data_IF_873413494568
#
_entry.id   IF_873413494568
#
_cell.length_a   1.000
_cell.length_b   1.000
_cell.length_c   1.000
_cell.angle_alpha   90.00
_cell.angle_beta   90.00
_cell.angle_gamma   90.00
#
_symmetry.space_group_name_H-M   'P 1'
#
loop_
_entity.id
_entity.type
_entity.pdbx_description
1 polymer ?
#
# COMPACT_ATOMS: atom_id res chain seq x y z
N UNK A 1 -17.14 -13.70 -7.15
CA UNK A 1 -17.46 -12.79 -6.53
C UNK A 1 -17.20 -10.93 -6.78
N UNK A 2 -18.04 -10.41 -7.40
CA UNK A 2 -17.41 -9.58 -8.41
C UNK A 2 -17.29 -8.09 -7.35
N UNK A 3 -15.65 -7.60 -7.71
CA UNK A 3 -15.96 -6.66 -6.90
C UNK A 3 -15.85 -5.14 -7.96
N UNK A 4 -17.10 -4.73 -8.02
CA UNK A 4 -18.05 -4.23 -8.98
C UNK A 4 -18.56 -3.03 -7.85
N UNK A 5 -17.77 -3.09 -6.34
CA UNK A 5 -18.83 -2.07 -5.34
C UNK A 5 -17.77 -0.84 -5.49
N UNK A 6 -16.52 -0.71 -5.55
CA UNK A 6 -15.84 0.27 -4.97
C UNK A 6 -15.45 1.23 -6.27
N UNK A 7 -15.73 0.92 -7.80
CA UNK A 7 -15.34 1.64 -8.78
C UNK A 7 -15.50 2.85 -9.14
N UNK A 8 -17.23 3.16 -8.38
CA UNK A 8 -18.26 4.24 -8.41
C UNK A 8 -17.55 5.67 -7.55
N UNK A 9 -16.51 5.20 -6.53
CA UNK A 9 -16.31 6.13 -5.72
C UNK A 9 -14.74 6.66 -5.94
N UNK A 10 -14.12 5.53 -6.35
CA UNK A 10 -12.73 6.09 -6.39
C UNK A 10 -12.31 6.98 -7.14
N UNK A 11 -13.00 7.75 -8.23
CA UNK A 11 -13.26 8.51 -9.35
C UNK A 11 -13.43 9.79 -8.91
N UNK A 12 -14.50 10.57 -7.90
CA UNK A 12 -15.14 11.16 -7.73
C UNK A 12 -15.04 11.80 -6.07
N UNK A 13 -13.64 12.88 -6.01
CA UNK A 13 -13.75 13.43 -4.51
C UNK A 13 -12.55 13.03 -3.84
N UNK A 14 -11.20 12.28 -4.24
CA UNK A 14 -10.03 11.83 -2.81
C UNK A 14 -9.10 13.26 -2.42
N UNK A 15 -9.51 13.80 -3.98
CA UNK A 15 -8.42 15.39 -3.34
C UNK A 15 -8.68 16.78 -2.50
N UNK A 16 -10.05 16.47 -2.16
CA UNK A 16 -10.40 17.88 -1.79
C UNK A 16 -10.62 17.22 -0.18
N UNK A 17 -9.55 17.64 0.82
CA UNK A 17 -9.54 17.84 2.05
C UNK A 17 -10.94 18.40 2.76
N UNK A 18 -11.38 17.55 3.53
CA UNK A 18 -13.17 17.78 4.07
C UNK A 18 -12.78 18.64 5.32
N UNK A 19 -13.52 19.65 5.00
CA UNK A 19 -13.13 20.91 6.41
C UNK A 19 -13.91 20.49 7.82
N UNK A 20 -12.55 20.26 8.35
CA UNK A 20 -13.00 19.99 9.56
C UNK A 20 -14.13 20.51 10.66
N UNK A 21 -15.08 19.99 11.38
CA UNK A 21 -15.94 20.82 11.22
C UNK A 21 -15.72 21.90 12.19
N UNK A 22 -16.00 23.26 12.86
CA UNK A 22 -15.81 24.53 13.25
C UNK A 22 -15.68 24.18 14.87
N UNK A 23 -16.93 23.10 15.16
CA UNK A 23 -16.56 22.75 16.80
C UNK A 23 -15.28 21.60 16.88
N UNK A 24 -13.90 21.41 16.07
CA UNK A 24 -12.91 21.26 16.33
C UNK A 24 -11.99 21.88 16.00
N UNK A 25 -12.47 23.60 15.44
CA UNK A 25 -11.35 23.97 14.85
C UNK A 25 -10.77 24.81 15.89
N UNK A 26 -9.74 24.93 16.71
CA UNK A 26 -9.28 26.02 17.44
C UNK A 26 -9.45 25.60 18.97
N UNK A 27 -10.37 24.28 19.54
CA UNK A 27 -10.05 23.03 20.55
C UNK A 27 -8.94 23.43 21.11
N UNK A 28 -9.08 23.90 22.55
CA UNK A 28 -7.54 23.29 23.08
C UNK A 28 -7.11 21.79 23.02
N UNK A 29 -6.49 21.58 23.25
CA UNK A 29 -5.55 20.12 23.10
C UNK A 29 -5.95 19.45 23.97
N UNK A 30 -6.60 19.90 25.12
CA UNK A 30 -7.28 18.77 26.53
C UNK A 30 -8.17 18.83 26.62
N UNK A 31 -9.14 20.09 25.28
CA UNK A 31 -10.75 19.75 25.60
C UNK A 31 -10.51 18.28 24.53
N UNK A 32 -9.93 18.34 23.45
CA UNK A 32 -9.65 17.19 22.39
C UNK A 32 -9.80 15.72 23.08
N UNK A 33 -8.56 15.95 24.46
CA UNK A 33 -7.95 14.74 24.66
C UNK A 33 -9.81 14.05 25.36
N UNK A 34 -10.12 14.99 26.39
CA UNK A 34 -11.28 14.64 27.56
C UNK A 34 -12.36 14.17 26.16
N UNK A 35 -12.77 14.48 24.70
CA UNK A 35 -13.60 14.20 24.03
C UNK A 35 -13.18 12.69 23.02
N UNK A 36 -12.00 12.75 23.26
CA UNK A 36 -11.47 11.27 22.44
C UNK A 36 -11.53 10.37 23.65
N UNK A 37 -11.48 10.72 24.44
CA UNK A 37 -11.54 9.45 25.73
C UNK A 37 -13.04 9.41 26.05
N UNK A 38 -13.49 9.97 26.21
CA UNK A 38 -14.96 9.95 26.63
C UNK A 38 -15.40 9.23 25.07
N UNK A 39 -15.42 9.34 23.94
CA UNK A 39 -16.11 8.71 22.84
C UNK A 39 -15.46 7.54 22.80
N UNK A 40 -13.64 7.55 23.18
CA UNK A 40 -13.49 5.55 23.42
C UNK A 40 -14.13 4.63 24.68
N UNK A 41 -14.52 5.97 25.85
CA UNK A 41 -15.41 4.93 26.80
C UNK A 41 -16.63 4.53 26.45
N UNK A 42 -17.39 5.45 25.68
CA UNK A 42 -18.58 4.77 25.10
C UNK A 42 -18.58 3.76 23.99
N UNK A 43 -17.55 4.15 23.31
CA UNK A 43 -17.66 2.70 22.38
C UNK A 43 -17.46 1.45 23.39
N UNK A 44 -16.62 1.46 24.08
CA UNK A 44 -15.39 0.46 24.87
C UNK A 44 -15.10 -0.77 23.69
N UNK A 45 -15.21 -2.23 23.86
CA UNK A 45 -14.51 -2.92 23.21
C UNK A 45 -14.95 -3.16 21.47
N UNK A 46 -16.02 -2.57 21.36
CA UNK A 46 -16.21 -2.18 20.33
C UNK A 46 -15.53 -1.05 19.44
N UNK A 47 -14.51 -0.36 19.64
CA UNK A 47 -13.73 0.05 19.18
C UNK A 47 -11.74 -0.46 18.96
N UNK A 48 -11.55 -0.51 17.98
CA UNK A 48 -9.88 -0.39 17.80
C UNK A 48 -9.15 0.97 17.44
N UNK A 49 -8.24 1.32 18.37
CA UNK A 49 -7.79 2.47 17.79
C UNK A 49 -5.88 2.01 16.91
N UNK A 50 -5.87 2.18 15.64
CA UNK A 50 -4.18 1.74 15.41
C UNK A 50 -3.28 2.52 14.88
N UNK A 51 -2.29 2.95 15.30
CA UNK A 51 -1.44 3.54 15.07
C UNK A 51 0.00 3.79 14.16
N UNK A 52 0.12 4.45 13.61
CA UNK A 52 1.60 3.69 12.92
C UNK A 52 2.90 5.02 13.60
N UNK A 53 4.12 4.31 13.81
CA UNK A 53 5.05 5.21 14.43
C UNK A 53 5.15 6.67 14.19
N UNK A 54 4.66 7.32 12.48
CA UNK A 54 4.89 8.37 12.10
C UNK A 54 3.79 9.37 12.69
N UNK A 55 3.26 8.67 13.67
CA UNK A 55 1.74 9.68 13.89
C UNK A 55 2.25 10.83 15.03
N UNK A 56 1.84 11.62 15.45
CA UNK A 56 2.01 12.65 16.18
C UNK A 56 1.39 12.54 17.82
N UNK A 57 2.48 12.88 19.17
CA UNK A 57 2.12 12.18 20.66
C UNK A 57 0.70 12.41 21.05
N UNK A 58 0.47 13.52 20.19
CA UNK A 58 -1.81 13.82 20.45
C UNK A 58 -2.33 12.69 20.46
N UNK A 59 -1.99 12.09 18.82
CA UNK A 59 -2.93 11.36 18.48
C UNK A 59 -2.87 9.91 18.72
N UNK A 60 -1.28 9.59 18.92
CA UNK A 60 -0.94 8.63 18.89
C UNK A 60 -1.20 7.51 20.66
N UNK A 61 -1.01 8.70 21.59
CA UNK A 61 -1.30 8.14 22.74
C UNK A 61 -2.69 7.77 23.26
N UNK A 62 -3.73 7.18 21.78
CA UNK A 62 -4.77 7.07 22.31
C UNK A 62 -5.03 5.64 21.38
N UNK A 63 -3.61 5.54 20.67
CA UNK A 63 -3.97 4.22 19.87
C UNK A 63 -3.76 2.78 20.68
N UNK A 64 -4.87 1.55 20.25
CA UNK A 64 -4.39 0.26 20.86
C UNK A 64 -3.16 -0.43 20.81
N UNK A 65 -2.86 -0.46 19.60
CA UNK A 65 -1.48 -0.79 18.83
C UNK A 65 -0.79 0.21 18.38
N UNK A 66 0.62 0.19 18.34
CA UNK A 66 1.74 0.65 17.67
C UNK A 66 2.21 -0.32 16.44
N UNK A 67 2.53 -0.03 15.57
CA UNK A 67 3.59 -0.82 14.64
C UNK A 67 3.45 0.06 13.27
N UNK A 68 4.41 -0.95 12.27
CA UNK A 68 4.28 -0.97 10.93
C UNK A 68 2.97 -1.41 10.69
N UNK A 69 2.98 -0.83 9.06
CA UNK A 69 1.74 -1.17 7.94
C UNK A 69 1.25 -2.41 8.25
N UNK A 70 2.20 -3.71 8.21
CA UNK A 70 1.99 -4.75 8.45
C UNK A 70 1.58 -5.44 9.41
N UNK A 71 2.29 -5.18 10.91
CA UNK A 71 1.60 -5.41 12.07
C UNK A 71 0.07 -4.69 12.23
N UNK A 72 0.14 -3.31 11.99
CA UNK A 72 -1.20 -2.98 11.76
C UNK A 72 -2.69 -3.57 11.03
N UNK A 73 -2.20 -4.05 9.95
CA UNK A 73 -3.43 -4.46 9.37
C UNK A 73 -3.57 -6.34 9.91
N UNK A 74 -2.64 -6.55 10.30
CA UNK A 74 -3.13 -8.31 11.15
C UNK A 74 -3.63 -7.97 12.73
N UNK A 75 -3.22 -6.88 12.82
CA UNK A 75 -4.16 -6.64 14.53
C UNK A 75 -5.43 -6.40 14.46
N UNK A 76 -5.83 -5.39 12.91
CA UNK A 76 -7.46 -5.68 12.67
C UNK A 76 -7.71 -7.20 12.38
N UNK A 77 -7.52 -7.54 11.91
CA UNK A 77 -7.93 -8.74 11.43
C UNK A 77 -7.40 -9.86 12.61
N UNK A 78 -6.86 -9.65 13.55
CA UNK A 78 -7.15 -10.34 14.88
C UNK A 78 -8.07 -10.40 15.78
N UNK A 79 -8.37 -8.74 15.68
CA UNK A 79 -9.48 -8.07 16.64
C UNK A 79 -10.91 -8.20 16.19
N UNK A 80 -11.57 -9.78 15.98
CA UNK A 80 -12.65 -10.05 15.46
C UNK A 80 -13.88 -9.25 16.40
N UNK A 81 -13.84 -8.68 17.49
CA UNK A 81 -14.94 -8.00 18.26
C UNK A 81 -14.71 -6.41 18.34
N UNK A 82 -13.88 -5.89 17.52
CA UNK A 82 -14.52 -4.12 16.92
C UNK A 82 -14.85 -4.10 15.81
N UNK A 83 -16.29 -3.84 16.14
CA UNK A 83 -16.94 -2.66 15.25
C UNK A 83 -16.33 -1.55 14.42
N UNK A 84 -15.41 -0.78 14.90
CA UNK A 84 -14.69 -0.10 14.31
C UNK A 84 -13.23 0.19 14.21
N UNK A 85 -12.57 0.28 13.42
CA UNK A 85 -11.31 0.28 13.44
C UNK A 85 -10.84 2.10 12.97
N UNK A 86 -10.31 2.27 13.70
CA UNK A 86 -10.01 4.02 13.60
C UNK A 86 -8.58 3.76 13.05
N UNK A 87 -8.11 3.89 12.03
CA UNK A 87 -6.53 3.66 11.52
C UNK A 87 -5.78 4.80 11.16
N UNK A 88 -5.06 5.63 12.46
CA UNK A 88 -4.28 6.72 12.56
C UNK A 88 -3.05 6.61 11.23
N UNK A 89 -3.07 6.62 10.50
CA UNK A 89 -2.06 6.33 9.39
C UNK A 89 -2.20 7.35 8.08
N UNK A 90 -2.20 6.14 7.06
CA UNK A 90 -2.44 7.07 5.18
C UNK A 90 -3.20 6.10 4.90
N UNK A 91 -3.76 6.81 3.59
CA UNK A 91 -4.78 5.50 2.61
C UNK A 91 -4.58 4.61 2.56
N UNK A 92 -3.02 4.12 2.00
CA UNK A 92 -3.27 2.53 1.53
C UNK A 92 -2.91 1.38 2.92
N UNK A 93 -2.45 2.36 3.84
CA UNK A 93 -2.67 1.36 5.19
C UNK A 93 -3.69 0.96 5.61
N UNK A 94 -5.08 1.97 5.40
CA UNK A 94 -6.30 1.95 5.77
C UNK A 94 -7.16 0.77 5.35
N UNK A 95 -6.65 1.22 3.53
CA UNK A 95 -7.47 0.14 2.51
C UNK A 95 -6.93 -1.58 3.13
N UNK A 96 -5.25 -1.61 3.46
CA UNK A 96 -4.68 -3.27 3.69
C UNK A 96 -5.54 -3.44 5.04
N UNK A 97 -6.11 -2.33 6.12
CA UNK A 97 -6.27 -3.29 7.26
C UNK A 97 -8.05 -3.52 6.49
N UNK A 98 -8.97 -2.76 6.12
CA UNK A 98 -10.07 -3.65 5.34
C UNK A 98 -10.14 -4.39 4.63
N UNK A 99 -9.54 -4.85 3.95
CA UNK A 99 -8.93 -6.09 2.68
C UNK A 99 -8.65 -7.25 4.14
N UNK A 100 -8.30 -7.16 4.91
CA UNK A 100 -8.33 -8.05 5.85
C UNK A 100 -9.22 -8.34 6.71
N UNK A 101 -10.27 -7.14 7.26
CA UNK A 101 -10.63 -6.93 8.18
C UNK A 101 -12.11 -8.06 8.11
N UNK A 102 -12.68 -8.09 8.91
CA UNK A 102 -14.51 -9.02 8.87
C UNK A 102 -15.33 -8.51 8.42
N UNK A 103 -16.26 -8.61 7.62
CA UNK A 103 -17.58 -7.34 6.95
C UNK A 103 -17.94 -6.49 7.56
N UNK A 104 -17.92 -7.06 9.14
CA UNK A 104 -19.05 -6.52 10.06
C UNK A 104 -17.70 -5.60 10.49
N UNK A 105 -16.88 -5.01 10.22
CA UNK A 105 -15.77 -4.17 10.98
C UNK A 105 -15.81 -3.06 9.86
N UNK A 106 -15.96 -1.86 10.28
CA UNK A 106 -15.61 -0.80 9.57
C UNK A 106 -14.43 0.10 9.75
N UNK A 107 -13.21 -0.10 9.20
CA UNK A 107 -12.30 1.11 9.01
C UNK A 107 -12.54 2.06 8.58
N UNK A 108 -12.07 3.24 9.23
CA UNK A 108 -11.82 4.63 9.53
C UNK A 108 -10.82 5.22 9.03
N UNK A 109 -10.47 5.81 8.28
CA UNK A 109 -9.48 6.83 7.99
C UNK A 109 -9.65 8.39 8.62
N UNK A 110 -9.71 9.00 9.70
CA UNK A 110 -9.59 10.42 10.18
C UNK A 110 -9.54 11.14 8.91
N UNK A 111 -8.47 10.77 8.02
CA UNK A 111 -8.26 12.50 6.97
C UNK A 111 -8.25 11.82 6.04
N UNK A 112 -8.95 11.20 4.94
CA UNK A 112 -9.16 10.50 3.69
C UNK A 112 -7.85 11.47 2.15
N UNK A 113 -7.69 12.43 3.03
CA UNK A 113 -6.23 13.08 2.09
C UNK A 113 -5.10 12.61 2.68
N UNK A 114 -4.96 11.71 3.74
CA UNK A 114 -3.69 11.40 4.24
C UNK A 114 -3.17 10.82 3.19
N UNK A 115 -2.12 11.11 2.16
CA UNK A 115 -1.54 10.05 0.74
C UNK A 115 -0.56 9.73 1.02
N UNK A 116 0.44 9.28 0.51
CA UNK A 116 1.57 8.41 0.65
C UNK A 116 2.31 8.71 -0.81
N UNK A 117 2.88 9.77 -1.40
CA UNK A 117 3.71 10.08 -2.43
C UNK A 117 3.87 8.90 -3.33
N UNK A 118 4.62 7.88 -2.53
CA UNK A 118 4.75 6.77 -3.57
C UNK A 118 4.32 6.09 -4.15
N UNK A 119 2.85 5.68 -3.16
CA UNK A 119 1.82 4.68 -3.03
C UNK A 119 1.03 5.55 -4.61
N UNK A 120 1.03 6.79 -4.82
CA UNK A 120 0.59 7.42 -6.16
C UNK A 120 1.52 7.48 -6.97
N UNK A 121 2.79 7.18 -6.95
CA UNK A 121 3.68 6.56 -8.20
C UNK A 121 3.54 5.84 -9.22
N UNK A 122 2.38 4.59 -8.50
CA UNK A 122 2.09 3.73 -9.58
C UNK A 122 0.59 3.80 -9.58
N UNK A 123 -0.20 4.02 -10.91
CA UNK A 123 -1.59 3.74 -10.47
C UNK A 123 -2.08 2.56 -11.79
N UNK A 124 -3.38 2.00 -11.71
CA UNK A 124 -3.42 0.89 -11.78
C UNK A 124 -3.65 0.78 -13.48
N UNK A 125 -4.42 1.71 -13.96
CA UNK A 125 -4.27 1.77 -15.54
C UNK A 125 -2.65 1.77 -16.29
N UNK A 126 -1.87 2.45 -15.13
CA UNK A 126 -0.17 2.39 -15.58
C UNK A 126 0.06 1.28 -15.66
N UNK A 127 -0.20 0.03 -14.68
CA UNK A 127 0.20 -0.95 -14.38
C UNK A 127 -0.41 -1.87 -15.71
N UNK A 128 -1.96 -2.03 -15.92
CA UNK A 128 -1.88 -2.66 -17.01
C UNK A 128 -0.98 -2.47 -18.32
N UNK A 129 -0.62 -1.01 -18.65
CA UNK A 129 -0.15 -0.66 -19.79
C UNK A 129 1.55 -1.15 -20.08
N UNK A 130 1.90 -1.16 -18.29
CA UNK A 130 3.64 -1.59 -18.58
C UNK A 130 3.25 -3.26 -18.55
N UNK A 131 2.27 -4.09 -18.11
CA UNK A 131 1.47 -5.28 -18.26
C UNK A 131 1.83 -5.75 -19.70
N UNK A 132 1.06 -4.95 -20.52
CA UNK A 132 1.20 -5.04 -21.87
C UNK A 132 1.95 -5.10 -22.79
N UNK A 133 2.48 -4.22 -22.16
CA UNK A 133 4.06 -3.49 -22.68
C UNK A 133 5.38 -4.64 -23.06
N UNK A 134 5.47 -5.58 -21.36
CA UNK A 134 6.55 -6.19 -21.13
C UNK A 134 6.16 -7.61 -21.73
N UNK A 135 4.83 -8.02 -21.92
CA UNK A 135 4.56 -9.06 -23.10
C UNK A 135 4.59 -9.43 -23.98
N UNK A 136 4.34 -7.82 -24.73
CA UNK A 136 4.29 -7.51 -26.47
C UNK A 136 5.97 -7.77 -26.65
N UNK A 137 6.79 -7.15 -25.96
CA UNK A 137 8.29 -7.16 -25.86
C UNK A 137 8.97 -8.35 -25.80
N UNK A 138 8.08 -9.42 -25.48
CA UNK A 138 8.07 -10.89 -25.00
C UNK A 138 9.09 -11.21 -23.37
N UNK A 139 8.59 -10.62 -22.50
CA UNK A 139 9.22 -10.93 -21.23
C UNK A 139 8.91 -12.60 -20.64
N UNK A 140 9.49 -12.38 -19.77
CA UNK A 140 9.43 -14.25 -19.70
C UNK A 140 8.76 -14.60 -18.19
N UNK A 141 7.87 -15.61 -18.16
CA UNK A 141 7.08 -15.82 -16.63
C UNK A 141 7.41 -14.48 -15.71
N UNK A 142 6.93 -13.42 -15.96
CA UNK A 142 7.10 -11.89 -15.14
C UNK A 142 6.00 -12.55 -13.67
N UNK A 143 6.83 -12.36 -12.49
CA UNK A 143 5.87 -12.54 -11.25
C UNK A 143 6.08 -11.17 -10.35
N UNK A 144 4.63 -10.17 -10.44
CA UNK A 144 4.61 -8.69 -10.24
C UNK A 144 4.43 -9.19 -8.24
N UNK A 145 5.60 -8.07 -7.93
CA UNK A 145 5.55 -7.81 -6.52
C UNK A 145 5.35 -6.40 -6.29
N UNK A 146 4.40 -6.20 -5.73
CA UNK A 146 4.39 -4.72 -5.15
C UNK A 146 4.79 -4.58 -3.50
N UNK A 147 5.61 -3.26 -3.27
CA UNK A 147 5.69 -2.66 -1.84
C UNK A 147 4.41 -2.31 -0.87
N UNK A 148 3.84 -2.49 -0.15
CA UNK A 148 3.00 -2.10 0.91
C UNK A 148 2.27 -0.90 0.46
N UNK A 149 2.80 0.15 0.43
CA UNK A 149 3.08 1.51 -0.13
C UNK A 149 2.70 1.35 -1.29
N UNK A 150 1.71 1.05 -1.43
CA UNK A 150 0.55 0.80 -3.01
C UNK A 150 -0.89 0.81 -2.72
N UNK A 151 -1.28 1.59 -3.78
CA UNK A 151 -2.91 1.16 -3.84
C UNK A 151 -3.74 0.03 -3.73
N UNK A 152 -4.72 -0.26 -2.83
CA UNK A 152 -5.52 -1.94 -2.70
C UNK A 152 -5.44 -2.00 -4.18
N UNK A 153 -5.60 -0.99 -5.34
CA UNK A 153 -5.71 -1.48 -7.07
C UNK A 153 -4.48 -2.19 -7.27
N UNK A 154 -3.34 -1.64 -7.29
CA UNK A 154 -2.48 -2.12 -7.83
C UNK A 154 -2.30 -3.85 -6.78
N UNK A 155 -2.33 -3.45 -5.72
CA UNK A 155 -2.50 -4.81 -4.63
C UNK A 155 -3.17 -6.20 -5.62
N UNK A 156 -4.47 -5.74 -6.00
CA UNK A 156 -5.43 -6.40 -6.70
C UNK A 156 -4.78 -7.06 -8.17
N UNK A 157 -4.16 -5.88 -8.43
CA UNK A 157 -3.52 -6.63 -10.20
C UNK A 157 -2.88 -7.46 -9.76
N UNK A 158 -1.79 -7.25 -9.29
CA UNK A 158 -0.48 -7.96 -8.95
C UNK A 158 -1.18 -9.16 -8.45
N UNK A 159 -1.72 -9.40 -7.67
CA UNK A 159 -2.61 -10.94 -7.19
C UNK A 159 -3.30 -11.73 -7.89
N UNK A 160 -4.25 -10.55 -8.83
CA UNK A 160 -4.56 -11.57 -10.16
C UNK A 160 -3.56 -12.23 -11.34
N UNK A 161 -2.48 -11.66 -11.50
CA UNK A 161 -1.24 -12.19 -12.06
C UNK A 161 -0.38 -12.94 -11.14
N UNK A 162 -0.54 -13.49 -10.28
CA UNK A 162 0.06 -14.55 -9.26
C UNK A 162 1.26 -13.91 -8.46
N UNK A 163 1.43 -12.50 -8.84
CA UNK A 163 1.94 -11.71 -7.94
C UNK A 163 1.57 -11.66 -5.87
N UNK A 164 2.32 -10.75 -5.77
CA UNK A 164 2.50 -10.86 -4.44
C UNK A 164 2.65 -9.31 -3.61
N UNK A 165 2.50 -9.18 -2.64
CA UNK A 165 2.46 -7.70 -1.82
C UNK A 165 3.65 -8.14 -0.87
N UNK A 166 5.04 -7.06 -0.62
CA UNK A 166 5.76 -7.07 0.48
C UNK A 166 5.89 -5.69 1.20
N UNK A 167 6.57 -5.81 2.24
CA UNK A 167 7.26 -4.39 3.19
C UNK A 167 8.93 -5.05 2.88
N UNK A 168 9.12 -3.81 3.56
CA UNK A 168 10.78 -3.57 3.77
C UNK A 168 11.53 -4.97 4.48
N UNK A 169 10.50 -5.47 5.28
CA UNK A 169 11.46 -6.51 6.40
C UNK A 169 10.93 -7.88 5.90
N UNK A 170 10.25 -8.22 4.75
CA UNK A 170 10.48 -9.22 4.05
C UNK A 170 10.38 -9.28 2.48
N UNK A 171 10.57 -8.41 2.22
CA UNK A 171 11.57 -7.67 0.61
C UNK A 171 12.23 -9.38 0.30
N UNK A 172 13.42 -9.50 0.74
CA UNK A 172 14.12 -10.55 0.37
C UNK A 172 13.60 -12.09 0.39
N UNK A 173 12.60 -12.58 1.43
CA UNK A 173 12.09 -13.92 1.44
C UNK A 173 10.70 -13.42 0.31
N UNK A 174 10.11 -12.56 -0.29
CA UNK A 174 9.02 -11.98 -1.17
C UNK A 174 9.64 -12.57 -2.65
N UNK A 175 11.48 -12.01 -2.94
CA UNK A 175 12.13 -12.05 -4.26
C UNK A 175 12.10 -13.23 -4.25
N UNK A 176 12.51 -14.14 -3.32
CA UNK A 176 13.08 -15.67 -3.70
C UNK A 176 11.98 -16.35 -3.97
N UNK A 177 10.90 -16.32 -3.49
CA UNK A 177 9.36 -16.81 -3.53
C UNK A 177 9.03 -16.61 -4.78
N UNK A 178 9.00 -15.43 -5.21
CA UNK A 178 8.72 -15.15 -6.71
C UNK A 178 9.78 -15.96 -7.82
N UNK A 179 11.15 -15.50 -7.91
CA UNK A 179 12.11 -16.58 -8.26
C UNK A 179 11.86 -18.18 -8.67
N UNK A 180 10.62 -18.00 -7.56
CA UNK A 180 10.28 -19.98 -7.69
C UNK A 180 9.56 -20.19 -8.35
N UNK A 181 8.87 -18.64 -9.15
CA UNK A 181 7.35 -19.12 -9.77
C UNK A 181 7.58 -18.52 -11.20
N UNK A 182 8.81 -17.36 -11.90
CA UNK A 182 9.18 -17.20 -12.68
C UNK A 182 10.40 -16.63 -13.13
N UNK A 183 10.81 -15.92 -13.99
CA UNK A 183 12.28 -15.92 -14.34
C UNK A 183 12.50 -14.34 -13.47
N UNK A 184 11.55 -13.40 -14.12
CA UNK A 184 11.92 -11.86 -13.86
C UNK A 184 10.39 -11.08 -13.10
N UNK A 185 11.11 -10.40 -12.18
CA UNK A 185 10.27 -10.06 -11.13
C UNK A 185 9.88 -8.47 -11.71
N UNK A 186 8.41 -8.15 -11.81
CA UNK A 186 8.45 -7.10 -11.48
C UNK A 186 8.26 -6.35 -10.45
N UNK A 187 8.66 -5.28 -10.08
CA UNK A 187 9.31 -4.69 -8.90
C UNK A 187 8.52 -2.97 -8.25
N UNK A 188 7.51 -2.71 -8.05
CA UNK A 188 6.70 -1.45 -8.01
C UNK A 188 5.94 -1.16 -5.90
N UNK A 189 5.97 -0.05 -6.13
CA UNK A 189 6.58 1.15 -6.76
C UNK A 189 7.88 1.61 -6.92
N UNK A 190 8.40 0.93 -5.99
CA UNK A 190 9.79 1.36 -4.95
C UNK A 190 11.09 0.82 -5.92
N UNK A 191 11.24 1.09 -6.96
CA UNK A 191 12.87 1.10 -7.72
C UNK A 191 13.99 0.68 -6.81
N UNK A 192 14.17 1.65 -5.57
CA UNK A 192 15.35 1.39 -4.74
C UNK A 192 15.30 0.32 -3.50
N UNK A 193 14.29 0.44 -3.69
CA UNK A 193 14.04 -1.00 -2.38
C UNK A 193 13.64 -2.37 -3.29
N UNK A 194 13.18 -2.41 -4.46
CA UNK A 194 13.73 -3.58 -4.92
C UNK A 194 14.96 -4.00 -5.68
N UNK A 195 15.83 -3.20 -5.94
CA UNK A 195 16.89 -2.79 -6.31
C UNK A 195 17.82 -3.08 -5.39
N UNK A 196 17.44 -2.64 -4.21
CA UNK A 196 18.73 -2.64 -3.45
C UNK A 196 18.62 -4.17 -2.72
N UNK A 197 17.04 -4.61 -2.24
CA UNK A 197 17.36 -6.21 -2.10
C UNK A 197 17.89 -6.67 -3.66
N UNK A 198 17.66 -6.95 -4.41
CA UNK A 198 17.95 -7.54 -5.33
C UNK A 198 19.30 -8.01 -5.42
N UNK A 199 19.91 -6.71 -5.41
CA UNK A 199 21.71 -6.68 -5.23
C UNK A 199 21.85 -7.03 -4.21
N UNK A 200 21.72 -6.97 -2.86
CA UNK A 200 21.82 -7.74 -2.01
C UNK A 200 21.87 -9.39 -1.72
N UNK A 201 20.66 -9.94 -2.50
CA UNK A 201 20.79 -11.49 -3.28
C UNK A 201 21.83 -11.47 -4.27
N UNK A 202 22.82 -10.53 -4.77
CA UNK A 202 23.67 -11.15 -5.96
C UNK A 202 23.17 -10.96 -7.48
N UNK A 203 22.10 -10.60 -7.69
CA UNK A 203 21.40 -9.77 -8.83
C UNK A 203 22.56 -8.70 -9.16
N UNK A 204 23.24 -9.24 -10.54
CA UNK A 204 23.98 -7.92 -11.26
C UNK A 204 23.63 -6.35 -11.48
N UNK A 205 23.45 -5.75 -11.07
CA UNK A 205 22.96 -4.20 -11.70
C UNK A 205 22.65 -4.61 -13.16
N UNK A 206 23.27 -5.14 -14.28
CA UNK A 206 23.58 -5.08 -15.62
C UNK A 206 21.85 -5.92 -16.13
N UNK A 207 21.64 -6.76 -14.84
CA UNK A 207 20.03 -7.47 -14.86
C UNK A 207 18.86 -6.89 -14.37
N UNK A 208 18.93 -5.73 -14.27
CA UNK A 208 18.14 -4.81 -13.52
C UNK A 208 17.84 -3.92 -14.52
N UNK A 209 16.94 -3.43 -15.24
CA UNK A 209 16.23 -2.40 -15.85
C UNK A 209 14.96 -1.50 -14.46
N UNK A 210 14.84 -0.54 -15.78
CA UNK A 210 13.66 0.60 -14.99
C UNK A 210 12.74 0.80 -15.68
N UNK A 211 11.62 0.13 -15.69
CA UNK A 211 10.17 0.89 -16.56
C UNK A 211 9.87 2.03 -16.01
N UNK A 212 8.99 3.46 -17.20
CA UNK A 212 9.26 4.37 -16.49
C UNK A 212 7.66 4.77 -17.30
N UNK A 213 6.94 4.90 -16.61
CA UNK A 213 5.58 5.56 -17.20
C UNK A 213 5.42 6.79 -17.62
N UNK A 214 6.59 7.33 -17.80
CA UNK A 214 6.03 8.28 -18.99
C UNK A 214 7.42 8.11 -20.19
N UNK A 215 7.66 7.21 -20.36
CA UNK A 215 8.46 6.81 -21.52
C UNK A 215 7.84 5.70 -22.12
N UNK A 216 7.89 6.25 -23.91
CA UNK A 216 7.22 4.77 -25.21
C UNK A 216 7.93 3.47 -24.00
N UNK A 217 6.82 2.21 -24.42
CA UNK A 217 7.45 1.35 -23.76
C UNK A 217 8.56 1.64 -22.75
N UNK A 218 7.92 1.99 -21.42
CA UNK A 218 9.06 1.76 -20.25
C UNK A 218 10.28 2.56 -20.68
N UNK A 219 10.56 3.16 -21.58
CA UNK A 219 12.19 3.52 -21.93
C UNK A 219 12.89 1.60 -22.00
N UNK A 220 12.10 0.69 -21.98
CA UNK A 220 13.17 -0.32 -22.56
C UNK A 220 13.21 -0.54 -23.67
N UNK A 221 14.08 -1.63 -23.98
CA UNK A 221 13.94 -2.17 -25.51
C UNK A 221 13.93 -3.67 -25.31
N UNK A 222 13.92 -4.79 -26.23
CA UNK A 222 13.32 -6.21 -26.00
C UNK A 222 14.46 -6.77 -25.31
N UNK A 223 16.05 -6.68 -25.84
CA UNK A 223 16.88 -6.93 -25.38
C UNK A 223 17.06 -6.61 -23.99
N UNK A 224 17.25 -5.44 -23.88
CA UNK A 224 17.53 -5.13 -22.04
C UNK A 224 16.12 -6.32 -21.34
N UNK A 225 15.00 -6.04 -21.66
CA UNK A 225 13.83 -6.92 -20.89
C UNK A 225 14.48 -7.90 -20.88
N UNK A 226 14.98 -8.67 -21.97
CA UNK A 226 15.37 -10.44 -21.68
C UNK A 226 16.10 -10.64 -21.02
N UNK A 227 17.34 -9.78 -21.21
CA UNK A 227 18.67 -9.90 -20.18
C UNK A 227 18.24 -9.79 -18.63
N UNK A 228 16.87 -9.42 -18.68
CA UNK A 228 16.89 -8.33 -17.05
C UNK A 228 16.14 -9.87 -16.07
N UNK A 229 16.62 -9.84 -14.66
CA UNK A 229 15.39 -10.45 -13.84
C UNK A 229 15.42 -9.23 -12.93
N UNK A 230 15.39 -8.11 -13.01
CA UNK A 230 13.94 -7.29 -12.21
C UNK A 230 13.91 -6.38 -13.17
N UNK A 231 12.85 -6.20 -13.15
CA UNK A 231 11.93 -4.48 -13.87
C UNK A 231 11.39 -3.77 -12.96
N UNK A 232 12.12 -2.80 -12.52
CA UNK A 232 12.04 -1.98 -11.51
C UNK A 232 10.98 -1.26 -11.99
N UNK A 233 9.94 -0.54 -11.10
CA UNK A 233 8.58 0.48 -11.65
C UNK A 233 9.62 2.14 -11.10
N UNK A 234 9.78 3.15 -11.73
CA UNK A 234 10.28 4.19 -12.07
C UNK A 234 9.51 5.36 -11.03
N UNK A 235 9.14 4.64 -9.31
CA UNK A 235 8.70 5.25 -8.39
C UNK A 235 9.76 4.97 -6.81
N UNK A 236 9.88 6.08 -6.33
CA UNK A 236 10.97 6.13 -5.11
C UNK A 236 10.09 7.19 -3.73
N UNK A 237 11.10 7.13 -2.90
CA UNK A 237 10.43 7.83 -1.51
C UNK A 237 11.58 8.89 -1.47
#
# INVERSE_FOLDING_TARGET
MSINLHRRYENVQLTEREALPDRYLGLPEAEMDVRISAARAALGDRLLILGHHYQRDEGIKFADYTGDSFKLAQQAADRRGSDYIVFCGVHFMAESADVLSSPDQQVLLPDLAAGCSMADMAAADQFEVCWEELNAMGANRVVPVTYINSAASIKSACGERGGVACTSSNAEATLKWAWQRGDQILFLPDQHLGRNTAYGMGVPLKQMVVWDPDEPWGGLTPEALQAARMILWKGHC
#
